data_IF_795501465702
#
_entry.id   IF_795501465702
#
_cell.length_a   1.000
_cell.length_b   1.000
_cell.length_c   1.000
_cell.angle_alpha   90.00
_cell.angle_beta   90.00
_cell.angle_gamma   90.00
#
_symmetry.space_group_name_H-M   'P 1'
#
loop_
_entity.id
_entity.type
_entity.pdbx_description
1 polymer ?
#
# COMPACT_ATOMS: atom_id res chain seq x y z
N UNK A 1 -31.87 10.27 17.04
CA UNK A 1 -31.06 10.54 16.25
C UNK A 1 -29.55 10.89 15.72
N UNK A 2 -28.78 11.50 16.64
CA UNK A 2 -27.49 11.34 16.42
C UNK A 2 -26.61 10.05 16.17
N UNK A 3 -26.81 9.25 17.21
CA UNK A 3 -26.36 8.30 17.22
C UNK A 3 -26.25 7.28 16.02
N UNK A 4 -27.77 7.44 14.99
CA UNK A 4 -28.03 6.39 13.98
C UNK A 4 -27.47 7.22 12.79
N UNK A 5 -27.35 8.63 12.60
CA UNK A 5 -26.57 8.94 11.81
C UNK A 5 -25.23 9.07 11.77
N UNK A 6 -24.73 8.88 13.24
CA UNK A 6 -23.25 8.51 13.14
C UNK A 6 -23.04 6.62 12.86
N UNK A 7 -23.10 6.22 13.32
CA UNK A 7 -23.88 4.63 12.45
C UNK A 7 -23.68 4.91 11.23
N UNK A 8 -24.59 5.52 10.33
CA UNK A 8 -24.68 5.37 9.13
C UNK A 8 -24.33 5.77 8.48
N UNK A 9 -23.18 7.15 8.46
CA UNK A 9 -22.02 7.87 8.54
C UNK A 9 -20.80 6.72 8.40
N UNK A 10 -20.39 6.36 9.23
CA UNK A 10 -19.55 5.31 9.69
C UNK A 10 -19.79 4.24 8.50
N UNK A 11 -20.29 3.93 8.75
CA UNK A 11 -20.77 2.36 7.13
C UNK A 11 -20.67 2.88 6.08
N UNK A 12 -21.07 3.94 5.40
CA UNK A 12 -20.91 4.78 4.44
C UNK A 12 -19.24 4.86 4.14
N UNK A 13 -18.98 5.36 4.87
CA UNK A 13 -17.11 5.10 5.37
C UNK A 13 -16.46 4.29 5.21
N UNK A 14 -16.90 3.10 5.47
CA UNK A 14 -16.54 1.80 5.74
C UNK A 14 -16.84 1.06 4.30
N UNK A 15 -17.76 1.32 3.87
CA UNK A 15 -18.49 0.79 2.45
C UNK A 15 -17.53 1.60 1.19
N UNK A 16 -17.39 2.73 1.17
CA UNK A 16 -16.35 3.50 0.44
C UNK A 16 -15.29 3.21 0.42
N UNK A 17 -14.33 2.70 1.73
CA UNK A 17 -12.95 2.37 1.72
C UNK A 17 -12.71 0.70 0.83
N UNK A 18 -13.72 0.30 1.23
CA UNK A 18 -13.82 -1.36 0.60
C UNK A 18 -13.70 -0.83 -0.57
N UNK A 19 -14.51 -0.69 -1.49
CA UNK A 19 -15.28 -0.26 -2.59
C UNK A 19 -14.01 0.13 -3.57
N UNK A 20 -13.06 1.47 -3.18
CA UNK A 20 -11.75 1.99 -3.24
C UNK A 20 -10.95 0.99 -3.50
N UNK A 21 -10.58 -0.02 -2.14
CA UNK A 21 -9.52 -1.02 -1.98
C UNK A 21 -9.76 -1.80 -3.02
N UNK A 22 -10.98 -2.37 -3.23
CA UNK A 22 -11.01 -3.40 -4.00
C UNK A 22 -10.91 -3.05 -5.99
N UNK A 23 -11.16 -1.73 -6.09
CA UNK A 23 -10.98 -0.78 -7.12
C UNK A 23 -9.75 -0.75 -7.75
N UNK A 24 -8.54 -0.21 -6.72
CA UNK A 24 -7.09 -0.48 -6.45
C UNK A 24 -6.37 -1.53 -6.88
N UNK A 25 -6.94 -2.29 -6.45
CA UNK A 25 -6.36 -3.71 -6.53
C UNK A 25 -6.45 -4.43 -8.26
N UNK A 26 -7.81 -3.81 -8.82
CA UNK A 26 -7.99 -4.40 -10.44
C UNK A 26 -7.04 -3.29 -11.33
N UNK A 27 -6.67 -2.21 -10.51
CA UNK A 27 -6.07 -1.13 -11.28
C UNK A 27 -4.54 -1.93 -11.49
N UNK A 28 -4.45 -2.28 -13.05
CA UNK A 28 -3.29 -3.00 -13.51
C UNK A 28 -2.01 -2.13 -12.78
N UNK A 29 -0.56 -2.84 -12.66
CA UNK A 29 0.73 -2.51 -12.81
C UNK A 29 1.12 -1.71 -13.83
N UNK A 30 1.99 -0.96 -13.91
CA UNK A 30 1.83 -0.14 -14.84
C UNK A 30 2.69 -0.79 -15.99
N UNK A 31 3.21 -1.02 -16.95
CA UNK A 31 3.81 -1.70 -17.97
C UNK A 31 5.38 -1.91 -17.00
N UNK A 32 5.86 -2.84 -16.75
CA UNK A 32 7.62 -2.63 -16.43
C UNK A 32 7.57 -2.62 -14.63
N UNK A 33 6.49 -2.21 -14.45
CA UNK A 33 6.84 -2.04 -12.84
C UNK A 33 6.34 -3.52 -12.01
N UNK A 34 5.75 -4.77 -12.89
CA UNK A 34 5.17 -5.99 -12.16
C UNK A 34 6.14 -7.03 -11.43
N UNK A 35 7.30 -6.11 -11.30
CA UNK A 35 8.53 -6.75 -10.58
C UNK A 35 9.38 -6.02 -9.81
N UNK A 36 8.54 -4.75 -9.17
CA UNK A 36 9.47 -3.89 -8.32
C UNK A 36 9.53 -4.20 -7.05
N UNK A 37 10.40 -4.97 -7.03
CA UNK A 37 11.49 -5.00 -5.85
C UNK A 37 11.82 -3.84 -5.53
N UNK A 38 12.28 -3.41 -4.35
CA UNK A 38 13.26 -2.08 -3.73
C UNK A 38 14.30 -2.66 -3.75
N UNK A 39 14.59 -2.37 -5.39
CA UNK A 39 16.54 -2.31 -5.59
C UNK A 39 17.30 -1.66 -4.65
N UNK A 40 17.89 -2.03 -4.07
CA UNK A 40 18.53 -0.98 -2.74
C UNK A 40 20.19 -0.85 -3.29
N UNK A 41 20.55 -1.55 -4.58
CA UNK A 41 21.85 -1.20 -5.13
C UNK A 41 21.90 -0.07 -5.89
N UNK A 42 20.54 0.57 -6.40
CA UNK A 42 20.91 1.75 -6.94
C UNK A 42 20.14 2.93 -6.36
N UNK A 43 20.34 2.79 -4.71
CA UNK A 43 19.44 3.41 -3.79
C UNK A 43 20.89 3.93 -2.83
N UNK A 44 21.88 4.98 -2.87
CA UNK A 44 22.90 5.54 -2.26
C UNK A 44 22.48 5.57 -0.73
N UNK A 45 21.17 5.78 -0.25
CA UNK A 45 21.05 6.16 1.03
C UNK A 45 21.36 5.29 1.95
N UNK A 46 22.26 5.53 2.80
CA UNK A 46 23.00 4.80 3.95
C UNK A 46 21.78 4.19 5.21
N UNK A 47 20.88 5.42 5.15
CA UNK A 47 19.70 5.63 6.62
C UNK A 47 18.74 5.05 5.93
N UNK A 48 18.87 4.32 4.79
CA UNK A 48 17.32 3.36 4.56
C UNK A 48 17.54 2.21 5.16
N UNK A 49 16.05 2.08 6.41
CA UNK A 49 15.67 1.00 6.86
C UNK A 49 15.53 -0.51 6.49
N UNK A 50 15.49 -0.24 5.16
CA UNK A 50 15.40 -1.37 3.89
C UNK A 50 16.46 -2.11 3.36
N UNK A 51 17.55 -1.05 3.47
CA UNK A 51 19.31 -1.69 2.94
C UNK A 51 19.09 -3.01 3.65
N UNK A 52 19.17 -2.79 5.07
CA UNK A 52 19.98 -3.69 5.92
C UNK A 52 19.15 -5.07 6.17
N UNK A 53 17.50 -5.10 5.68
CA UNK A 53 17.22 -5.70 5.10
C UNK A 53 17.65 -6.90 4.10
N UNK A 54 17.82 -5.81 3.14
CA UNK A 54 17.53 -6.48 1.47
C UNK A 54 19.53 -7.54 1.94
N UNK A 55 20.48 -6.65 2.42
CA UNK A 55 21.71 -7.36 2.21
C UNK A 55 21.59 -8.59 3.33
N UNK A 56 20.69 -8.83 3.80
CA UNK A 56 20.28 -9.59 4.97
C UNK A 56 19.92 -11.22 4.26
N UNK A 57 18.98 -11.11 3.47
CA UNK A 57 18.40 -11.89 2.46
C UNK A 57 19.17 -12.61 1.26
N UNK A 58 20.21 -11.45 0.92
CA UNK A 58 20.81 -12.18 -0.46
C UNK A 58 22.19 -12.79 -0.25
N UNK A 59 22.60 -13.06 1.50
CA UNK A 59 23.53 -13.58 2.15
C UNK A 59 23.36 -15.33 2.46
#
# INVERSE_FOLDING_TARGET
MALVYGILFLGALVGIYIFLYIQNKKTPVPKGCENLKADCEGCKITSCSLRDKKLKEEK
#
